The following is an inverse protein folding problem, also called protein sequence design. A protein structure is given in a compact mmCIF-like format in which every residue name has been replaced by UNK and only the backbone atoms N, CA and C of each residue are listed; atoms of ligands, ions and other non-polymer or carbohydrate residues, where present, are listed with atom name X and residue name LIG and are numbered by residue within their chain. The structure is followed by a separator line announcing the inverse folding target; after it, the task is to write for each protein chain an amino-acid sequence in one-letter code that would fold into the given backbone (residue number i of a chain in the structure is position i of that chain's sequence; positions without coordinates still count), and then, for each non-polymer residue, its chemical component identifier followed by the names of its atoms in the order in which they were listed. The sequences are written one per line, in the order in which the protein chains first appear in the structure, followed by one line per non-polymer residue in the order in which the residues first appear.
data_IF_999322120620
#
_entry.id   IF_999322120620
#
_cell.length_a   1.000
_cell.length_b   1.000
_cell.length_c   1.000
_cell.angle_alpha   90.00
_cell.angle_beta   90.00
_cell.angle_gamma   90.00
#
_symmetry.space_group_name_H-M   'P 1'
#
loop_
_entity.id
_entity.type
_entity.pdbx_description
1 polymer ?
#
# COMPACT_ATOMS: atom_id res chain seq x y z
N UNK A 1 -6.36 0.60 -5.96
CA UNK A 1 -4.53 -0.07 -4.93
C UNK A 1 -4.74 -1.63 -5.06
N UNK A 2 -4.12 -2.15 -5.55
CA UNK A 2 -4.13 -3.85 -5.01
C UNK A 2 -3.17 -3.83 -3.76
N UNK A 3 -3.74 -3.75 -2.61
CA UNK A 3 -3.90 -4.10 -1.31
C UNK A 3 -3.06 -5.68 -1.19
N UNK A 4 -1.79 -5.71 -1.17
CA UNK A 4 -0.74 -7.25 -0.81
C UNK A 4 -1.62 -8.02 0.33
N UNK A 5 -2.50 -8.82 0.00
CA UNK A 5 -3.23 -9.34 1.41
C UNK A 5 -2.75 -10.61 1.02
N UNK A 6 -2.48 -11.69 2.20
CA UNK A 6 -2.75 -13.34 2.34
C UNK A 6 -3.82 -13.56 1.35
N UNK A 7 -3.39 -14.09 -0.32
CA UNK A 7 -3.58 -14.27 -0.77
C UNK A 7 -3.59 -16.32 -0.86
N UNK A 8 -3.78 -17.12 -1.71
CA UNK A 8 -3.36 -18.34 -1.56
C UNK A 8 -2.19 -18.37 -2.42
N UNK A 9 -1.69 -17.96 -2.69
CA UNK A 9 -0.29 -18.15 -3.66
C UNK A 9 0.86 -17.44 -2.39
N UNK A 10 0.58 -16.47 -1.39
CA UNK A 10 1.58 -16.00 -0.38
C UNK A 10 1.33 -17.35 0.99
N UNK A 11 0.12 -18.19 0.85
CA UNK A 11 -0.09 -19.06 1.52
C UNK A 11 0.77 -20.36 1.13
N UNK A 12 0.77 -20.46 -0.01
CA UNK A 12 1.58 -21.73 -0.56
C UNK A 12 3.21 -21.06 -0.58
N UNK A 13 3.71 -20.01 -0.18
CA UNK A 13 4.92 -19.88 -0.17
C UNK A 13 5.48 -19.80 1.20
N UNK A 14 4.64 -19.61 2.36
CA UNK A 14 4.67 -19.74 3.82
C UNK A 14 4.89 -21.17 4.04
N UNK A 15 3.96 -22.01 3.13
CA UNK A 15 3.50 -23.56 3.39
C UNK A 15 5.26 -24.35 2.49
N UNK A 16 5.85 -23.98 1.23
CA UNK A 16 6.67 -24.42 1.13
C UNK A 16 7.95 -24.25 1.67
N UNK A 17 7.82 -22.30 2.73
CA UNK A 17 9.37 -21.93 3.81
C UNK A 17 8.87 -22.79 4.82
N UNK A 18 7.80 -23.21 5.18
CA UNK A 18 7.39 -24.44 6.31
C UNK A 18 7.81 -26.14 6.07
N UNK A 19 7.80 -26.47 4.82
CA UNK A 19 7.97 -27.59 4.43
C UNK A 19 9.86 -28.30 4.54
N UNK A 20 10.13 -26.88 4.21
CA UNK A 20 11.95 -27.12 3.63
C UNK A 20 12.74 -26.64 5.22
N UNK A 21 11.77 -25.82 6.09
CA UNK A 21 12.09 -26.20 7.19
C UNK A 21 12.02 -27.15 8.33
N UNK A 22 10.89 -27.74 8.12
CA UNK A 22 10.47 -29.33 8.87
C UNK A 22 10.54 -30.24 7.91
N UNK A 23 10.85 -30.39 7.20
CA UNK A 23 11.01 -31.54 6.04
C UNK A 23 9.71 -32.15 5.95
N UNK A 24 8.32 -31.72 6.62
CA UNK A 24 7.47 -32.42 6.02
C UNK A 24 6.63 -31.29 4.84
N UNK A 25 5.87 -32.42 3.58
CA UNK A 25 5.21 -32.08 3.16
C UNK A 25 3.86 -31.09 3.42
N UNK A 26 3.40 -31.65 4.37
CA UNK A 26 2.04 -30.88 5.22
C UNK A 26 2.37 -29.82 6.09
N UNK A 27 1.11 -28.95 6.35
CA UNK A 27 1.29 -28.09 7.40
C UNK A 27 1.32 -28.60 8.95
N UNK A 28 1.87 -28.22 9.78
CA UNK A 28 2.00 -28.55 10.90
C UNK A 28 1.24 -27.65 11.35
N UNK A 29 0.34 -28.91 12.37
CA UNK A 29 -0.36 -28.17 13.29
C UNK A 29 0.20 -27.43 14.30
N UNK A 30 -0.40 -25.69 13.85
CA UNK A 30 -0.54 -24.80 14.92
C UNK A 30 1.01 -24.17 14.51
N UNK A 31 1.60 -24.76 13.05
CA UNK A 31 2.57 -24.14 12.70
C UNK A 31 2.71 -22.70 11.51
N UNK A 32 3.43 -22.21 11.26
CA UNK A 32 3.44 -20.86 10.26
C UNK A 32 2.37 -21.14 9.03
N UNK A 33 1.92 -22.06 8.11
CA UNK A 33 1.00 -22.19 7.55
C UNK A 33 -0.20 -21.95 8.12
N UNK A 34 -0.67 -22.70 9.54
CA UNK A 34 -1.68 -23.21 10.27
C UNK A 34 -1.66 -21.69 10.69
N UNK A 35 -1.63 -20.65 10.49
CA UNK A 35 -1.19 -19.40 11.25
C UNK A 35 -2.24 -18.67 10.10
N UNK A 36 -0.99 -18.61 8.98
CA UNK A 36 -1.62 -17.55 7.67
C UNK A 36 -2.77 -18.40 6.93
N UNK A 37 -2.95 -19.60 7.05
CA UNK A 37 -4.71 -19.74 6.65
C UNK A 37 -5.87 -18.90 7.52
N UNK A 38 -5.19 -18.43 8.39
CA UNK A 38 -6.17 -18.25 9.75
C UNK A 38 -6.61 -16.63 9.14
N UNK A 39 -5.68 -15.74 8.72
CA UNK A 39 -5.84 -14.79 8.45
C UNK A 39 -5.59 -14.61 6.85
N UNK A 40 -6.24 -15.70 6.07
CA UNK A 40 -6.20 -15.31 4.85
C UNK A 40 -7.64 -14.41 4.58
N UNK A 41 -6.74 -13.50 3.44
CA UNK A 41 -7.63 -12.31 3.35
C UNK A 41 -7.13 -10.73 3.61
N UNK A 42 -6.66 -11.28 4.80
CA UNK A 42 -6.00 -10.03 5.73
C UNK A 42 -4.72 -9.29 5.06
N UNK A 43 -4.34 -8.23 5.45
CA UNK A 43 -3.33 -7.54 4.98
C UNK A 43 -2.09 -8.05 5.37
N UNK A 44 -0.95 -7.95 4.79
CA UNK A 44 0.35 -8.48 4.97
C UNK A 44 1.66 -7.28 5.44
N UNK A 45 0.94 -6.28 5.38
CA UNK A 45 1.45 -5.43 6.81
C UNK A 45 0.68 -5.40 8.12
N UNK A 46 -0.41 -5.87 8.28
CA UNK A 46 -1.24 -6.37 9.94
C UNK A 46 0.17 -6.98 10.77
N UNK A 47 0.56 -6.30 11.68
CA UNK A 47 1.51 -7.04 12.29
C UNK A 47 0.96 -7.55 13.39
N UNK A 48 0.01 -8.04 13.56
CA UNK A 48 -0.72 -8.91 14.62
C UNK A 48 -0.70 -10.51 13.58
N UNK A 49 -0.76 -10.58 11.88
CA UNK A 49 -0.46 -11.77 11.45
C UNK A 49 1.01 -12.17 11.39
N UNK A 50 1.94 -11.17 11.09
CA UNK A 50 3.59 -11.20 11.36
C UNK A 50 3.43 -12.03 12.90
N UNK A 51 2.66 -11.53 13.41
CA UNK A 51 3.39 -12.21 14.69
C UNK A 51 3.03 -13.51 15.05
N UNK A 52 1.61 -13.71 15.12
CA UNK A 52 1.06 -14.96 14.97
C UNK A 52 2.09 -16.31 14.04
N UNK A 53 2.19 -15.90 12.59
CA UNK A 53 2.99 -16.76 12.21
C UNK A 53 4.17 -16.45 12.79
N UNK A 54 4.94 -15.91 13.45
CA UNK A 54 6.51 -16.30 13.85
C UNK A 54 5.96 -17.14 15.37
N UNK A 55 4.99 -16.58 15.65
CA UNK A 55 4.76 -17.82 17.00
C UNK A 55 4.48 -19.18 16.38
N UNK A 56 4.18 -19.38 15.44
CA UNK A 56 3.95 -20.68 14.70
C UNK A 56 5.37 -21.27 14.56
N UNK A 57 5.86 -20.44 14.07
CA UNK A 57 7.54 -20.63 13.40
C UNK A 57 8.42 -21.46 14.85
N UNK A 58 8.29 -20.14 16.45
CA UNK A 58 8.73 -20.73 17.24
C UNK A 58 8.16 -22.31 18.17
N UNK A 59 7.02 -22.73 17.76
CA UNK A 59 6.15 -23.66 17.92
C UNK A 59 7.18 -25.14 17.52
N UNK A 60 7.58 -24.99 16.19
CA UNK A 60 7.78 -25.76 15.56
C UNK A 60 9.91 -26.23 15.29
N UNK A 61 10.05 -24.93 15.98
CA UNK A 61 11.52 -24.94 15.42
C UNK A 61 12.38 -24.49 17.24
N UNK A 62 11.40 -24.02 18.32
CA UNK A 62 12.17 -24.33 19.54
C UNK A 62 13.08 -22.78 19.83
N UNK A 63 13.45 -22.01 18.75
CA UNK A 63 14.64 -21.07 18.32
C UNK A 63 14.07 -20.26 19.01
N UNK A 64 13.22 -19.33 19.94
CA UNK A 64 12.68 -18.48 20.27
C UNK A 64 11.73 -17.00 19.34
N UNK A 65 12.02 -17.45 18.05
CA UNK A 65 12.04 -16.34 17.14
C UNK A 65 12.03 -16.79 15.32
N UNK A 66 11.80 -16.22 14.37
CA UNK A 66 12.11 -16.17 12.97
C UNK A 66 13.27 -16.69 12.85
N UNK A 67 13.44 -17.85 11.90
CA UNK A 67 14.34 -18.95 11.33
C UNK A 67 15.29 -17.88 10.42
N UNK A 68 16.26 -17.61 9.69
CA UNK A 68 16.89 -17.28 8.49
C UNK A 68 16.39 -18.56 7.73
N UNK A 69 15.61 -17.93 6.35
CA UNK A 69 15.26 -18.81 5.80
C UNK A 69 13.75 -19.20 5.58
N UNK A 70 13.31 -19.20 6.90
CA UNK A 70 11.68 -20.07 7.32
C UNK A 70 10.58 -19.09 6.84
N UNK A 71 9.19 -19.07 7.18
CA UNK A 71 8.11 -18.62 6.98
C UNK A 71 8.12 -17.59 7.45
N UNK A 72 8.50 -17.12 8.67
CA UNK A 72 8.37 -15.95 9.28
C UNK A 72 9.18 -15.02 8.62
N UNK A 73 10.54 -15.30 8.55
CA UNK A 73 11.69 -14.25 7.98
C UNK A 73 11.03 -13.77 6.18
N UNK A 74 10.55 -15.12 5.92
CA UNK A 74 10.04 -14.37 4.44
C UNK A 74 8.48 -13.86 4.43
N UNK A 75 7.80 -13.60 5.77
CA UNK A 75 7.17 -12.98 5.96
C UNK A 75 7.10 -11.23 6.32
N UNK A 76 8.14 -11.30 7.14
CA UNK A 76 8.65 -10.03 7.65
C UNK A 76 9.53 -9.26 6.39
N UNK A 77 10.02 -10.19 4.98
CA UNK A 77 10.83 -9.51 4.38
C UNK A 77 9.59 -8.88 3.31
N UNK A 78 8.84 -9.98 3.22
CA UNK A 78 7.33 -9.35 2.28
C UNK A 78 6.35 -8.44 3.06
N UNK A 79 6.18 -7.96 4.19
CA UNK A 79 5.74 -6.84 5.00
C UNK A 79 6.63 -5.84 4.84
N UNK A 80 8.08 -6.38 5.45
CA UNK A 80 9.30 -4.95 5.02
C UNK A 80 9.18 -4.46 3.60
N UNK A 81 8.84 -5.65 2.38
CA UNK A 81 9.21 -4.42 0.99
C UNK A 81 7.41 -4.15 0.78
N UNK A 82 6.46 -4.34 1.26
CA UNK A 82 5.02 -4.09 1.06
C UNK A 82 5.24 -2.79 1.92
N UNK A 83 5.80 -2.46 3.46
CA UNK A 83 5.92 -1.39 4.21
C UNK A 83 6.73 -0.38 3.61
N UNK A 84 7.94 -0.79 2.63
CA UNK A 84 9.07 0.10 1.85
C UNK A 84 8.39 0.47 0.46
N UNK A 85 7.35 -0.54 -0.09
CA UNK A 85 6.47 -0.07 -1.03
C UNK A 85 5.63 1.29 -1.06
N UNK A 86 5.34 1.05 0.36
CA UNK A 86 4.37 2.06 1.17
C UNK A 86 5.49 3.73 1.35
N UNK A 87 6.45 3.59 1.97
CA UNK A 87 7.08 3.85 2.73
C UNK A 87 8.40 4.98 1.26
N UNK A 88 8.31 4.23 0.47
CA UNK A 88 8.79 5.20 -0.81
C UNK A 88 7.74 5.86 -1.74
N UNK A 89 6.34 5.39 -0.92
CA UNK A 89 5.58 6.51 -1.56
C UNK A 89 6.02 7.68 -0.55
N UNK A 90 6.54 7.82 0.74
CA UNK A 90 6.46 9.12 1.76
C UNK A 90 8.46 9.92 1.51
N UNK A 91 9.48 8.89 1.73
CA UNK A 91 10.23 9.40 0.64
C UNK A 91 10.66 9.70 -0.89
N UNK A 92 10.07 10.28 -1.39
CA UNK A 92 9.67 10.87 -2.67
C UNK A 92 10.42 12.57 -2.69
N UNK A 93 10.96 12.68 -3.63
CA UNK A 93 11.56 13.57 -4.06
C UNK A 93 10.22 14.68 -4.64
N UNK A 94 9.55 15.46 -3.91
CA UNK A 94 8.89 16.31 -3.75
C UNK A 94 9.32 17.34 -4.72
N UNK A 95 9.09 17.28 -6.04
CA UNK A 95 9.32 18.14 -7.07
C UNK A 95 8.77 19.61 -7.60
N UNK A 96 7.89 19.80 -6.27
CA UNK A 96 6.88 20.92 -7.13
C UNK A 96 6.28 20.64 -8.58
N UNK A 97 6.11 19.48 -9.04
CA UNK A 97 5.51 19.05 -10.48
C UNK A 97 4.41 18.50 -10.39
N UNK A 98 3.61 18.03 -11.21
CA UNK A 98 2.82 17.16 -11.40
C UNK A 98 3.25 16.08 -12.15
N UNK A 99 4.29 15.58 -11.22
CA UNK A 99 4.70 14.06 -11.46
C UNK A 99 3.89 12.82 -11.28
N UNK A 100 4.37 11.63 -11.86
CA UNK A 100 3.93 10.67 -11.91
C UNK A 100 2.57 10.22 -10.36
N UNK A 101 3.88 10.41 -9.10
CA UNK A 101 3.62 10.02 -8.00
C UNK A 101 2.50 11.64 -7.34
N UNK A 102 2.72 12.86 -7.56
CA UNK A 102 2.31 13.36 -7.35
C UNK A 102 0.05 13.32 -7.76
N UNK A 103 0.55 13.19 -9.29
CA UNK A 103 -0.89 12.70 -10.02
C UNK A 103 -1.62 11.89 -8.88
N UNK A 104 -0.69 10.69 -8.61
CA UNK A 104 -1.09 9.16 -7.89
C UNK A 104 -2.06 9.62 -6.47
N UNK A 105 -1.16 10.76 -5.97
CA UNK A 105 -2.02 11.11 -4.26
C UNK A 105 -2.78 12.13 -5.18
N UNK A 106 -3.64 13.23 -6.25
CA UNK A 106 -4.27 13.66 -6.45
C UNK A 106 -5.58 12.30 -6.93
N UNK A 107 -4.97 11.18 -7.06
CA UNK A 107 -6.08 10.43 -8.15
C UNK A 107 -6.67 9.51 -6.83
N UNK A 108 -5.82 9.74 -5.87
CA UNK A 108 -6.12 9.21 -4.57
C UNK A 108 -7.26 9.27 -3.81
N UNK A 109 -7.22 10.91 -3.84
CA UNK A 109 -8.03 11.69 -2.74
C UNK A 109 -9.25 11.95 -3.98
N UNK A 110 -9.52 11.80 -5.39
CA UNK A 110 -10.63 11.81 -6.13
C UNK A 110 -11.25 10.29 -5.75
N UNK A 111 -10.84 9.64 -6.15
CA UNK A 111 -11.18 8.03 -5.91
C UNK A 111 -12.33 8.33 -3.99
N UNK A 112 -11.13 8.82 -3.52
CA UNK A 112 -12.02 8.66 -1.85
C UNK A 112 -13.28 9.82 -2.32
N UNK A 113 -13.00 10.64 -2.14
CA UNK A 113 -14.17 11.52 -2.53
C UNK A 113 -15.25 10.96 -3.52
N UNK A 114 -14.98 10.64 -4.66
CA UNK A 114 -16.08 10.02 -5.44
C UNK A 114 -16.57 8.45 -5.42
N UNK A 115 -16.01 7.69 -4.84
CA UNK A 115 -15.78 6.80 -4.65
C UNK A 115 -15.84 5.83 -6.10
N UNK A 116 -15.29 6.19 -6.86
CA UNK A 116 -15.06 5.42 -8.18
C UNK A 116 -13.76 4.83 -8.22
N UNK A 117 -13.56 3.84 -8.41
CA UNK A 117 -12.22 3.16 -9.02
C UNK A 117 -11.33 4.40 -9.90
N UNK A 118 -11.92 4.57 -11.36
CA UNK A 118 -10.99 5.58 -12.34
C UNK A 118 -11.37 7.03 -11.73
N UNK A 119 -10.82 7.73 -12.40
CA UNK A 119 -10.25 8.99 -12.45
C UNK A 119 -11.84 9.46 -13.44
N UNK A 120 -12.73 10.50 -12.45
CA UNK A 120 -14.09 11.40 -13.36
C UNK A 120 -13.28 11.92 -14.24
N UNK A 121 -14.10 11.74 -15.66
CA UNK A 121 -13.92 12.36 -16.83
C UNK A 121 -14.31 13.77 -16.47
N UNK A 122 -12.84 14.65 -16.72
CA UNK A 122 -12.99 16.26 -16.70
C UNK A 122 -12.52 16.68 -15.09
N UNK A 123 -12.15 15.68 -14.01
CA UNK A 123 -12.09 15.60 -12.94
C UNK A 123 -11.00 15.95 -12.72
N UNK A 124 -10.29 16.17 -11.29
CA UNK A 124 -8.84 17.05 -10.81
C UNK A 124 -7.91 16.16 -11.36
N UNK A 125 -8.23 14.70 -11.23
CA UNK A 125 -6.93 14.17 -11.84
C UNK A 125 -6.82 13.85 -13.20
N UNK A 126 -7.90 14.26 -14.03
CA UNK A 126 -7.72 13.94 -15.87
C UNK A 126 -6.76 15.31 -16.18
N UNK A 127 -7.30 16.10 -14.84
CA UNK A 127 -6.77 17.87 -15.43
C UNK A 127 -4.96 17.69 -14.42
N UNK A 128 -5.08 16.88 -13.76
CA UNK A 128 -3.43 17.27 -13.33
C UNK A 128 -2.83 16.28 -14.52
N UNK A 129 -3.26 15.35 -14.65
CA UNK A 129 -3.19 14.29 -16.05
C UNK A 129 -2.69 15.38 -17.36
N UNK A 130 -3.16 16.06 -17.67
CA UNK A 130 -3.06 16.88 -19.03
C UNK A 130 -1.73 17.77 -18.72
N UNK A 131 -1.13 18.10 -17.49
CA UNK A 131 -0.40 19.09 -17.18
C UNK A 131 0.93 18.58 -16.68
N UNK A 132 1.19 16.70 -16.84
CA UNK A 132 2.47 16.24 -16.10
C UNK A 132 3.58 16.93 -16.35
N UNK A 133 3.93 16.84 -15.86
CA UNK A 133 6.03 17.61 -15.29
C UNK A 133 5.45 19.03 -14.95
N UNK A 134 4.47 19.88 -15.44
CA UNK A 134 4.16 21.18 -14.81
C UNK A 134 4.18 21.12 -13.88
N UNK A 135 4.48 22.40 -12.97
CA UNK A 135 4.76 23.09 -11.67
C UNK A 135 3.19 22.80 -11.65
N UNK A 136 2.99 21.90 -9.75
CA UNK A 136 1.69 22.19 -9.28
C UNK A 136 1.10 23.72 -9.14
N UNK A 137 2.16 24.74 -8.66
CA UNK A 137 1.38 26.18 -8.57
C UNK A 137 0.57 26.59 -9.35
N UNK A 138 1.27 26.47 -11.20
CA UNK A 138 0.52 27.02 -12.26
C UNK A 138 -1.12 26.14 -12.54
N UNK A 139 -1.15 25.01 -11.83
CA UNK A 139 -1.92 24.23 -12.10
C UNK A 139 -3.34 23.80 -11.41
N UNK A 140 -2.93 24.62 -10.08
CA UNK A 140 -3.90 24.22 -9.03
C UNK A 140 -4.91 24.90 -8.98
N UNK A 141 -5.14 25.91 -9.59
CA UNK A 141 -6.41 26.63 -10.19
C UNK A 141 -7.13 25.60 -11.02
N UNK A 142 -6.61 24.62 -12.03
CA UNK A 142 -7.40 23.42 -13.14
C UNK A 142 -8.14 22.79 -11.97
N UNK A 143 -6.97 22.24 -11.19
CA UNK A 143 -7.19 21.00 -10.46
C UNK A 143 -8.41 21.56 -9.20
N UNK A 144 -8.54 22.32 -8.99
CA UNK A 144 -9.75 22.82 -7.95
C UNK A 144 -10.96 23.09 -8.98
N UNK A 145 -11.28 23.68 -10.10
CA UNK A 145 -12.19 24.33 -10.66
C UNK A 145 -12.65 22.64 -11.01
N UNK A 146 -11.72 21.67 -11.44
CA UNK A 146 -12.19 20.43 -11.59
C UNK A 146 -12.96 19.30 -10.25
N UNK A 147 -12.31 19.70 -8.99
CA UNK A 147 -12.91 19.31 -7.86
C UNK A 147 -14.34 19.93 -7.65
N UNK A 148 -14.52 21.18 -8.00
CA UNK A 148 -15.51 21.94 -8.16
C UNK A 148 -16.64 21.46 -8.81
N UNK A 149 -16.67 20.99 -10.10
CA UNK A 149 -17.26 20.62 -10.53
C UNK A 149 -18.27 19.24 -10.25
N UNK A 150 -17.41 18.59 -9.61
CA UNK A 150 -17.65 16.98 -9.23
C UNK A 150 -18.47 16.94 -8.05
N UNK A 151 -18.28 17.71 -7.33
CA UNK A 151 -18.81 18.14 -5.45
C UNK A 151 -19.95 18.92 -6.07
N UNK A 152 -20.36 19.80 -6.92
CA UNK A 152 -20.93 20.91 -6.75
C UNK A 152 -20.77 22.38 -6.56
N UNK A 153 -19.80 22.79 -6.72
CA UNK A 153 -18.99 23.51 -6.59
C UNK A 153 -18.53 23.67 -5.47
N UNK A 154 -18.13 22.89 -4.20
CA UNK A 154 -17.66 23.18 -2.92
C UNK A 154 -16.04 22.38 -3.48
N UNK A 155 -14.79 23.09 -2.72
CA UNK A 155 -13.45 22.09 -2.22
C UNK A 155 -14.04 21.79 -1.36
N UNK A 156 -13.41 20.31 -0.85
CA UNK A 156 -13.43 19.05 0.01
C UNK A 156 -12.36 18.98 0.61
N UNK A 157 -12.49 19.22 1.97
CA UNK A 157 -11.07 19.36 3.10
C UNK A 157 -10.25 17.33 2.90
N UNK A 158 -9.67 17.08 2.75
CA UNK A 158 -8.62 16.16 2.18
C UNK A 158 -9.12 16.04 0.58
N UNK A 159 -9.96 16.65 0.16
CA UNK A 159 -9.91 16.35 -1.60
C UNK A 159 -8.82 16.65 -2.49
N UNK A 160 -8.78 16.44 -3.38
CA UNK A 160 -7.53 16.26 -4.84
C UNK A 160 -7.00 17.76 -4.58
N UNK A 161 -7.51 18.37 -4.70
CA UNK A 161 -6.80 19.97 -4.23
C UNK A 161 -6.07 19.74 -3.12
N UNK A 162 -6.64 19.84 -2.39
CA UNK A 162 -5.74 19.57 -0.65
C UNK A 162 -4.48 18.33 -0.77
N UNK A 163 -4.51 17.29 -1.54
CA UNK A 163 -3.42 16.72 -1.59
C UNK A 163 -2.51 17.44 -2.46
N UNK A 164 -3.10 18.04 -3.43
CA UNK A 164 -1.88 18.47 -4.28
C UNK A 164 -1.17 20.16 -3.73
N UNK A 165 -1.81 20.95 -3.03
CA UNK A 165 -1.20 21.77 -2.21
C UNK A 165 -0.28 21.24 -0.94
N UNK A 166 -1.08 19.55 -0.64
CA UNK A 166 0.11 19.30 0.17
C UNK A 166 1.28 18.82 -0.09
N UNK A 167 1.43 18.35 -1.70
CA UNK A 167 2.60 18.13 -2.25
C UNK A 167 3.20 19.46 -2.71
N UNK A 168 3.06 20.50 -3.19
CA UNK A 168 3.26 22.26 -3.30
C UNK A 168 3.64 22.57 -2.34
N UNK A 169 3.70 22.19 -1.03
CA UNK A 169 4.29 22.76 0.71
C UNK A 169 5.40 21.60 0.95
N UNK A 170 5.08 19.95 0.81
CA UNK A 170 6.79 19.38 1.08
C UNK A 170 7.35 19.65 0.01
N UNK A 171 7.38 19.61 -1.20
CA UNK A 171 8.32 20.49 -2.34
C UNK A 171 9.30 21.88 -1.87
N UNK A 172 8.20 22.65 -1.00
CA UNK A 172 8.76 24.36 -0.21
C UNK A 172 9.62 24.33 1.20
N UNK A 173 9.96 22.47 1.51
CA UNK A 173 10.11 22.43 2.79
C UNK A 173 11.28 21.58 3.28
#
# INVERSE_FOLDING_TARGET
MNQQTFNSETISDITHKESQLTGQSDPVKGGPTAQAQKHANESLSDSKVVSDITKGEEKITHNGGPVPGGPAAFIISQATQAAKAADRIDNQTHTGTLDSETISRITHAENELTGEAQPVKGGPTAQAQKHVGEPIGRNLHHITEAEKTITGGERVKGGPTSAAQSELSKARS
#
